data_IF_311303619046
#
_entry.id   IF_311303619046
#
_cell.length_a   1.000
_cell.length_b   1.000
_cell.length_c   1.000
_cell.angle_alpha   90.00
_cell.angle_beta   90.00
_cell.angle_gamma   90.00
#
_symmetry.space_group_name_H-M   'P 1'
#
loop_
_entity.id
_entity.type
_entity.pdbx_description
1 polymer ?
#
# COMPACT_ATOMS: atom_id res chain seq x y z
N UNK A 1 7.69 -21.47 9.91
CA UNK A 1 7.00 -21.84 8.35
C UNK A 1 6.29 -20.57 8.43
N UNK A 2 6.18 -19.69 8.02
CA UNK A 2 5.28 -18.91 7.39
C UNK A 2 4.08 -19.42 6.77
N UNK A 3 2.81 -19.49 6.76
CA UNK A 3 2.55 -20.15 5.83
C UNK A 3 1.87 -19.32 5.16
N UNK A 4 2.33 -18.99 3.75
CA UNK A 4 2.20 -18.34 2.49
C UNK A 4 0.26 -18.77 2.11
N UNK A 5 0.18 -17.65 2.52
CA UNK A 5 -1.53 -17.84 1.82
C UNK A 5 -1.27 -17.15 0.28
N UNK A 6 -1.87 -18.23 -0.38
CA UNK A 6 -2.11 -17.89 -1.70
C UNK A 6 -2.94 -16.69 -2.12
N UNK A 7 -2.10 -15.77 -2.70
CA UNK A 7 -3.24 -15.05 -3.45
C UNK A 7 -4.30 -15.15 -4.75
N UNK A 8 -5.50 -14.95 -4.57
CA UNK A 8 -6.02 -15.47 -6.00
C UNK A 8 -5.76 -13.76 -7.10
N UNK A 9 -5.66 -14.15 -8.28
CA UNK A 9 -5.50 -13.36 -9.47
C UNK A 9 -6.34 -12.51 -9.68
N UNK A 10 -7.57 -12.59 -9.68
CA UNK A 10 -8.96 -11.93 -10.18
C UNK A 10 -9.39 -11.22 -8.85
N UNK A 11 -8.69 -11.27 -7.51
CA UNK A 11 -9.36 -10.53 -6.39
C UNK A 11 -8.28 -9.52 -6.56
N UNK A 12 -7.03 -9.25 -7.09
CA UNK A 12 -6.13 -8.10 -7.48
C UNK A 12 -6.38 -7.64 -8.90
N UNK A 13 -7.25 -8.19 -9.89
CA UNK A 13 -7.64 -7.60 -10.78
C UNK A 13 -8.88 -7.02 -10.54
N UNK A 14 -9.35 -6.95 -9.90
CA UNK A 14 -10.86 -6.13 -9.17
C UNK A 14 -10.16 -4.82 -8.74
N UNK A 15 -9.27 -5.05 -7.44
CA UNK A 15 -8.88 -4.08 -7.61
C UNK A 15 -8.08 -2.53 -7.92
N UNK A 16 -6.83 -3.51 -9.51
CA UNK A 16 -6.55 -2.62 -10.14
C UNK A 16 -7.53 -2.35 -11.29
N UNK A 17 -8.58 -2.71 -12.09
CA UNK A 17 -9.42 -2.26 -12.37
C UNK A 17 -10.37 -0.74 -12.22
N UNK A 18 -9.98 -0.68 -10.41
CA UNK A 18 -10.70 1.02 -9.95
C UNK A 18 -9.62 1.70 -10.22
N UNK A 19 -7.93 1.54 -10.28
CA UNK A 19 -6.99 2.16 -10.61
C UNK A 19 -7.12 3.12 -11.68
N UNK A 20 -8.17 3.94 -12.07
CA UNK A 20 -8.36 4.97 -13.15
C UNK A 20 -8.89 6.34 -12.60
N UNK A 21 -9.09 7.56 -13.20
CA UNK A 21 -9.33 8.63 -13.15
C UNK A 21 -10.78 8.45 -12.66
N UNK A 22 -12.00 7.38 -13.84
CA UNK A 22 -13.09 7.49 -13.84
C UNK A 22 -13.79 6.55 -12.64
N UNK A 23 -12.51 5.96 -11.73
CA UNK A 23 -13.28 4.60 -11.34
C UNK A 23 -12.23 4.24 -10.06
N UNK A 24 -11.45 5.45 -9.77
CA UNK A 24 -10.58 5.25 -8.41
C UNK A 24 -11.45 5.32 -7.10
N UNK A 25 -11.03 4.86 -6.17
CA UNK A 25 -11.83 4.77 -4.61
C UNK A 25 -10.87 5.61 -4.01
N UNK A 26 -9.54 5.73 -4.16
CA UNK A 26 -8.89 6.69 -3.46
C UNK A 26 -9.00 7.86 -2.99
N UNK A 27 -9.38 8.15 -1.85
CA UNK A 27 -9.50 9.44 -1.18
C UNK A 27 -8.58 10.30 -0.81
N UNK A 28 -7.61 10.03 -0.23
CA UNK A 28 -6.63 10.71 0.68
C UNK A 28 -4.93 9.71 -0.20
N UNK A 29 -3.87 10.77 -0.37
CA UNK A 29 -2.29 10.34 -0.57
C UNK A 29 -1.36 11.29 0.31
N UNK A 30 -0.32 10.59 1.02
CA UNK A 30 0.54 11.40 1.84
C UNK A 30 1.53 10.57 1.67
N UNK A 31 2.72 11.52 1.67
CA UNK A 31 4.07 11.05 1.70
C UNK A 31 5.12 11.61 2.00
N UNK A 32 6.61 10.74 2.14
CA UNK A 32 8.18 11.71 2.45
C UNK A 32 8.79 11.37 1.21
N UNK A 33 9.68 11.97 1.56
CA UNK A 33 10.90 12.24 0.56
C UNK A 33 12.10 12.43 1.63
N UNK A 34 12.95 11.35 1.05
CA UNK A 34 13.74 10.98 2.21
C UNK A 34 15.06 10.66 1.39
N UNK A 35 16.30 11.42 1.76
CA UNK A 35 17.65 10.98 1.18
C UNK A 35 18.39 9.83 1.31
N UNK A 36 19.45 9.54 1.02
CA UNK A 36 19.87 8.10 0.96
C UNK A 36 20.11 7.68 2.21
N UNK A 37 20.53 8.79 3.22
CA UNK A 37 20.69 8.46 4.47
C UNK A 37 19.50 8.33 5.45
N UNK A 38 18.57 8.47 4.75
CA UNK A 38 16.99 8.46 5.51
C UNK A 38 16.85 9.85 6.66
N UNK A 39 17.27 10.58 5.96
CA UNK A 39 17.06 12.18 6.53
C UNK A 39 15.48 12.74 5.78
N UNK A 40 14.53 12.93 6.35
CA UNK A 40 13.47 13.53 5.80
C UNK A 40 13.24 14.92 5.05
N UNK A 41 13.51 14.78 3.68
CA UNK A 41 13.48 16.13 3.46
C UNK A 41 12.25 16.87 3.30
N UNK A 42 10.86 16.13 3.35
CA UNK A 42 10.10 16.82 3.54
C UNK A 42 8.69 15.82 3.30
N UNK A 43 7.35 16.32 4.15
CA UNK A 43 6.10 15.72 3.85
C UNK A 43 4.77 16.60 2.89
N UNK A 44 4.30 15.35 2.24
CA UNK A 44 2.61 16.07 2.48
C UNK A 44 1.74 15.22 2.79
N UNK A 45 0.71 15.39 2.43
CA UNK A 45 -0.44 15.22 3.09
C UNK A 45 -2.09 16.04 2.24
N UNK A 46 -2.34 15.23 1.26
CA UNK A 46 -3.45 15.66 -0.12
C UNK A 46 -4.88 15.04 -0.17
N UNK A 47 -6.09 15.44 0.18
CA UNK A 47 -7.15 14.72 -0.59
C UNK A 47 -6.64 14.60 -2.59
N UNK A 48 -6.87 13.44 -1.77
CA UNK A 48 -6.97 13.18 -3.71
C UNK A 48 -7.77 13.63 -4.71
N UNK A 49 -8.80 13.97 -4.28
CA UNK A 49 -9.87 14.86 -5.34
C UNK A 49 -8.99 16.07 -5.63
N UNK A 50 -8.46 16.72 -4.50
CA UNK A 50 -8.00 18.09 -4.88
C UNK A 50 -6.67 17.96 -6.39
N UNK A 51 -6.23 16.74 -6.18
CA UNK A 51 -4.92 16.99 -7.45
C UNK A 51 -5.74 17.14 -8.45
N UNK A 52 -4.74 17.52 -9.71
CA UNK A 52 -5.14 17.96 -11.31
C UNK A 52 -5.12 16.41 -11.43
N UNK A 53 -6.10 16.17 -12.68
CA UNK A 53 -6.01 14.85 -13.75
C UNK A 53 -4.52 14.21 -13.69
N UNK A 54 -3.52 15.07 -13.92
CA UNK A 54 -2.39 14.54 -14.52
C UNK A 54 -1.71 14.03 -13.25
N UNK A 55 -1.67 14.53 -11.97
CA UNK A 55 -1.19 14.48 -10.79
C UNK A 55 -2.04 12.83 -10.28
N UNK A 56 -3.56 12.81 -10.46
CA UNK A 56 -3.97 12.31 -10.48
C UNK A 56 -3.49 10.69 -11.27
N UNK A 57 -2.68 10.81 -12.49
CA UNK A 57 -2.94 9.57 -13.35
C UNK A 57 -1.35 9.19 -13.17
N UNK A 58 -0.55 9.94 -12.66
CA UNK A 58 0.62 9.74 -12.22
C UNK A 58 0.73 8.75 -10.72
N UNK A 59 0.16 9.42 -9.68
CA UNK A 59 -0.21 8.74 -8.68
C UNK A 59 -1.20 7.14 -8.73
N UNK A 60 -1.99 7.20 -9.28
CA UNK A 60 -2.74 6.23 -9.81
C UNK A 60 -1.96 4.78 -10.65
N UNK A 61 -0.95 5.53 -11.25
CA UNK A 61 0.14 4.33 -11.98
C UNK A 61 0.82 3.81 -11.14
N UNK A 62 1.57 5.05 -9.84
CA UNK A 62 2.61 4.18 -8.95
C UNK A 62 1.36 2.95 -8.05
N UNK A 63 0.51 3.83 -7.17
CA UNK A 63 -0.31 2.57 -6.73
C UNK A 63 -0.77 1.19 -6.85
N UNK A 64 -0.89 1.52 -8.23
CA UNK A 64 -1.07 0.14 -9.40
C UNK A 64 -0.22 -0.54 -9.79
N UNK A 65 0.83 -0.38 -9.38
CA UNK A 65 2.09 -1.12 -9.57
C UNK A 65 2.21 -2.57 -8.75
N UNK A 66 1.62 -1.87 -7.28
CA UNK A 66 1.84 -3.07 -6.38
C UNK A 66 0.62 -4.28 -6.47
N UNK A 67 -0.37 -3.90 -6.68
CA UNK A 67 -1.87 -4.69 -6.97
C UNK A 67 -1.59 -5.61 -8.26
N UNK A 68 -1.04 -4.67 -9.20
CA UNK A 68 -1.10 -5.63 -11.05
C UNK A 68 -0.07 -6.43 -11.27
N UNK A 69 1.12 -6.21 -10.40
CA UNK A 69 2.50 -7.26 -10.08
C UNK A 69 2.02 -8.56 -10.03
N UNK A 70 2.93 -9.88 -10.62
CA UNK A 70 3.08 -11.00 -10.79
C UNK A 70 2.54 -11.43 -8.93
N UNK A 71 1.31 -12.01 -9.37
CA UNK A 71 0.37 -12.80 -7.95
C UNK A 71 1.24 -13.67 -7.55
N UNK A 72 1.73 -14.29 -6.40
CA UNK A 72 2.53 -15.03 -5.88
C UNK A 72 4.01 -14.89 -6.55
N UNK A 73 4.46 -14.52 -7.01
CA UNK A 73 5.95 -14.26 -7.10
C UNK A 73 6.38 -13.01 -6.67
N UNK A 74 5.83 -11.58 -7.33
CA UNK A 74 6.24 -10.59 -7.28
C UNK A 74 5.51 -9.98 -5.56
N UNK A 75 4.08 -10.09 -5.86
CA UNK A 75 3.06 -9.66 -4.67
C UNK A 75 2.85 -11.32 -3.93
N UNK A 76 3.83 -11.29 -2.58
CA UNK A 76 3.43 -12.45 -1.41
C UNK A 76 2.90 -11.89 -0.60
N UNK A 77 1.61 -12.32 0.09
CA UNK A 77 0.91 -12.67 1.13
C UNK A 77 1.46 -12.97 2.51
N UNK A 78 1.28 -12.22 3.34
CA UNK A 78 1.87 -12.32 4.80
C UNK A 78 1.24 -12.35 5.47
N UNK A 79 1.04 -13.90 6.82
CA UNK A 79 0.29 -13.34 7.69
C UNK A 79 0.89 -12.59 9.33
N UNK A 80 0.43 -11.88 9.55
CA UNK A 80 1.14 -10.97 10.19
C UNK A 80 1.52 -11.45 11.59
N UNK A 81 2.70 -11.86 12.01
CA UNK A 81 2.63 -12.49 13.60
C UNK A 81 2.16 -11.67 14.59
N UNK A 82 1.85 -12.86 15.45
CA UNK A 82 1.02 -12.54 16.43
C UNK A 82 1.83 -11.37 17.31
N UNK A 83 3.02 -11.21 17.37
CA UNK A 83 4.29 -10.57 18.30
C UNK A 83 3.86 -8.94 17.49
N UNK A 84 3.44 -8.76 16.23
CA UNK A 84 3.51 -7.31 15.95
C UNK A 84 1.68 -7.05 16.31
N UNK A 85 0.89 -7.78 17.06
CA UNK A 85 -0.43 -7.37 17.87
C UNK A 85 -0.10 -6.62 19.08
N UNK A 86 0.97 -6.29 19.92
CA UNK A 86 1.68 -5.91 20.76
C UNK A 86 1.52 -4.31 20.46
N UNK A 87 1.13 -3.85 21.68
CA UNK A 87 1.12 -2.16 21.72
C UNK A 87 1.92 -1.53 20.97
N UNK A 88 2.26 -1.04 20.04
CA UNK A 88 3.08 0.12 19.34
C UNK A 88 3.39 -0.75 18.26
N UNK A 89 3.09 -1.57 18.12
CA UNK A 89 3.72 -2.75 16.49
C UNK A 89 3.00 -2.14 15.25
N UNK A 90 3.72 -2.77 14.51
CA UNK A 90 3.48 -1.90 12.93
C UNK A 90 1.99 -2.25 12.53
N UNK A 91 1.70 -3.27 13.20
CA UNK A 91 0.78 -3.33 12.54
C UNK A 91 -0.70 -2.50 13.30
N UNK A 92 -0.73 -2.15 14.62
CA UNK A 92 -1.35 -0.98 15.28
C UNK A 92 -1.19 0.09 14.86
N UNK A 93 -0.02 0.62 14.09
CA UNK A 93 0.02 1.81 13.40
C UNK A 93 -0.06 1.52 11.58
N UNK A 94 -0.16 0.82 11.15
CA UNK A 94 -0.96 0.47 9.78
C UNK A 94 -2.59 0.88 9.71
N UNK A 95 -2.83 0.14 10.87
CA UNK A 95 -4.53 -0.06 11.32
C UNK A 95 -4.82 1.49 12.33
N UNK A 96 -3.89 2.35 12.39
CA UNK A 96 -3.96 3.89 12.92
C UNK A 96 -4.10 4.68 11.73
N UNK A 97 -3.20 4.45 10.95
CA UNK A 97 -3.07 5.14 9.41
C UNK A 97 -4.54 4.92 8.47
N UNK A 98 -4.77 3.71 8.37
CA UNK A 98 -5.97 3.40 7.56
C UNK A 98 -7.12 4.06 8.29
N UNK A 99 -7.82 3.58 9.77
CA UNK A 99 -9.05 4.16 10.03
C UNK A 99 -8.76 5.63 10.21
N UNK A 100 -7.68 6.39 10.62
CA UNK A 100 -7.26 7.88 9.94
C UNK A 100 -7.49 8.43 8.82
N UNK A 101 -7.72 7.44 8.09
CA UNK A 101 -7.96 7.52 6.38
C UNK A 101 -6.19 8.96 6.02
N UNK A 102 -5.32 8.64 6.40
CA UNK A 102 -4.31 9.11 6.53
C UNK A 102 -4.54 11.03 6.94
N UNK A 103 -5.31 11.11 7.87
CA UNK A 103 -5.93 12.45 8.28
C UNK A 103 -4.98 12.61 9.22
N UNK A 104 -4.43 11.90 10.12
CA UNK A 104 -3.27 12.35 12.02
C UNK A 104 -1.73 12.23 10.87
N UNK A 105 -1.60 13.33 10.89
CA UNK A 105 0.16 14.16 10.63
C UNK A 105 0.70 13.20 11.47
N UNK A 106 0.62 13.51 12.73
CA UNK A 106 1.53 12.50 13.85
C UNK A 106 1.74 11.01 13.58
N UNK A 107 0.54 10.27 12.99
CA UNK A 107 1.19 9.24 13.15
C UNK A 107 1.52 8.61 11.24
N UNK A 108 1.60 9.93 10.57
CA UNK A 108 2.23 9.72 9.21
C UNK A 108 3.87 9.42 9.32
N UNK A 109 3.93 10.89 10.36
CA UNK A 109 5.54 10.81 10.69
C UNK A 109 6.14 10.28 11.62
N UNK A 110 5.36 9.62 12.43
CA UNK A 110 5.85 8.15 13.22
C UNK A 110 6.23 6.79 12.57
N UNK A 111 5.31 6.86 11.17
CA UNK A 111 5.56 5.88 9.95
C UNK A 111 6.91 6.66 9.19
N UNK A 112 7.07 7.10 8.79
CA UNK A 112 8.13 7.73 8.11
C UNK A 112 9.34 7.71 8.92
N UNK A 113 9.41 8.32 10.15
CA UNK A 113 10.77 8.05 11.17
C UNK A 113 10.81 6.62 10.93
N UNK A 114 9.89 6.10 10.92
CA UNK A 114 10.15 4.30 11.78
C UNK A 114 10.89 3.72 10.31
N UNK A 115 10.73 4.12 8.73
CA UNK A 115 11.03 3.84 7.89
C UNK A 115 12.40 4.53 7.60
N UNK A 116 12.88 5.53 7.70
CA UNK A 116 14.05 6.22 7.93
C UNK A 116 15.19 5.52 8.62
N UNK A 117 14.54 4.98 9.92
CA UNK A 117 15.70 4.18 10.70
C UNK A 117 15.81 2.80 9.98
N UNK A 118 15.18 2.53 9.55
CA UNK A 118 15.00 1.11 9.03
C UNK A 118 15.73 0.64 7.73
N UNK A 119 15.34 1.46 7.05
CA UNK A 119 15.55 1.17 5.63
C UNK A 119 16.35 1.48 4.99
N UNK A 120 17.55 0.47 4.60
CA UNK A 120 18.64 1.30 3.80
C UNK A 120 18.83 1.23 2.41
N UNK A 121 19.13 1.96 1.91
CA UNK A 121 19.23 2.66 0.33
C UNK A 121 20.67 3.17 0.03
N UNK A 122 20.88 3.49 -1.31
CA UNK A 122 22.40 4.17 -1.95
C UNK A 122 21.31 5.25 -2.71
N UNK A 123 20.41 5.66 -2.68
CA UNK A 123 19.30 6.51 -3.56
C UNK A 123 18.79 7.32 -2.72
N UNK A 124 18.78 8.53 -3.07
CA UNK A 124 17.12 9.31 -2.33
C UNK A 124 16.00 8.38 -2.55
N UNK A 125 14.62 8.49 -1.83
CA UNK A 125 13.74 7.40 -2.08
C UNK A 125 12.48 8.45 -1.41
N UNK A 126 11.39 8.31 -1.77
CA UNK A 126 10.22 8.55 -1.49
C UNK A 126 8.91 7.49 -0.96
N UNK A 127 8.42 7.27 0.52
CA UNK A 127 7.64 6.57 0.68
C UNK A 127 6.17 7.11 0.50
N UNK A 128 5.41 6.49 -0.49
CA UNK A 128 3.96 7.09 -0.74
C UNK A 128 2.94 6.44 0.05
N UNK A 129 2.03 6.63 0.26
CA UNK A 129 0.73 5.80 1.62
C UNK A 129 -0.92 6.77 0.17
N UNK A 130 -1.62 5.66 0.23
CA UNK A 130 -2.59 6.04 -1.01
C UNK A 130 -3.80 5.23 -0.32
N UNK A 131 -5.00 5.82 0.57
CA UNK A 131 -5.74 5.39 0.96
C UNK A 131 -6.85 5.60 0.42
N UNK A 132 -7.68 4.15 0.38
CA UNK A 132 -8.40 3.76 -0.85
C UNK A 132 -9.88 3.09 0.20
N UNK A 133 -11.49 3.79 -0.41
CA UNK A 133 -12.37 3.31 0.66
C UNK A 133 -13.24 2.57 -0.58
N UNK A 134 -13.27 1.32 -1.11
CA UNK A 134 -13.70 0.38 -1.82
C UNK A 134 -15.12 -0.48 -1.87
N UNK A 135 -16.40 0.39 -1.96
CA UNK A 135 -17.69 -0.20 -2.33
C UNK A 135 -17.97 -1.31 -3.07
N UNK A 136 -17.68 -2.39 -2.39
CA UNK A 136 -17.81 -4.00 -2.99
C UNK A 136 -19.54 -4.72 -3.71
N UNK A 137 -19.52 -4.26 -5.13
CA UNK A 137 -20.57 -4.19 -5.60
C UNK A 137 -21.28 -6.08 -5.25
N UNK A 138 -22.29 -6.48 -5.51
CA UNK A 138 -23.00 -7.87 -4.90
C UNK A 138 -22.87 -7.99 -7.08
N UNK A 139 -22.34 -9.66 -6.67
CA UNK A 139 -22.30 -9.94 -8.27
C UNK A 139 -23.57 -11.39 -8.15
N UNK A 140 -24.64 -10.67 -9.19
CA UNK A 140 -25.20 -11.69 -9.17
C UNK A 140 -25.07 -13.03 -10.07
N UNK A 141 -25.28 -13.97 -10.24
CA UNK A 141 -24.96 -15.48 -11.03
C UNK A 141 -24.81 -14.83 -12.83
N UNK A 142 -25.63 -13.64 -13.28
CA UNK A 142 -25.67 -13.17 -14.57
C UNK A 142 -24.83 -11.90 -14.96
N UNK A 143 -23.85 -11.99 -13.84
CA UNK A 143 -22.87 -10.59 -14.28
C UNK A 143 -23.34 -8.98 -14.59
N UNK A 144 -24.69 -9.03 -14.03
CA UNK A 144 -25.35 -7.68 -13.95
C UNK A 144 -25.00 -7.43 -12.44
N UNK A 145 -24.32 -6.23 -12.28
CA UNK A 145 -24.16 -6.07 -10.61
C UNK A 145 -25.16 -5.19 -10.31
N UNK A 146 -25.54 -5.62 -9.02
CA UNK A 146 -26.62 -4.88 -8.31
C UNK A 146 -26.42 -3.53 -8.01
N UNK A 147 -27.06 -2.50 -7.71
CA UNK A 147 -26.96 -1.58 -7.09
C UNK A 147 -26.90 -1.33 -5.53
N UNK A 148 -26.78 -2.73 -5.23
CA UNK A 148 -26.38 -2.79 -3.70
C UNK A 148 -24.84 -3.31 -3.12
N UNK A 149 -24.39 -2.79 -2.15
CA UNK A 149 -23.04 -2.78 -1.87
C UNK A 149 -23.05 -4.38 -0.52
N UNK A 150 -22.17 -5.52 -1.13
CA UNK A 150 -21.93 -6.41 -0.36
C UNK A 150 -21.09 -6.22 1.19
N UNK A 151 -20.05 -5.11 0.47
CA UNK A 151 -19.29 -5.33 1.78
C UNK A 151 -18.39 -3.38 1.24
N UNK A 152 -17.49 -2.88 2.29
CA UNK A 152 -16.79 -1.69 2.18
C UNK A 152 -15.49 -2.16 2.81
N UNK A 153 -14.68 -2.61 1.49
CA UNK A 153 -13.16 -2.95 1.82
C UNK A 153 -11.90 -1.14 1.81
N UNK A 154 -11.96 -1.40 3.09
CA UNK A 154 -10.85 0.07 3.41
C UNK A 154 -9.36 -0.29 3.83
N UNK A 155 -8.59 0.40 2.57
CA UNK A 155 -7.20 -0.13 2.66
C UNK A 155 -6.17 0.80 2.39
N UNK A 156 -5.00 0.99 2.60
CA UNK A 156 -3.84 1.31 1.89
C UNK A 156 -3.22 0.83 1.27
N UNK A 157 -2.57 1.51 0.46
CA UNK A 157 -1.47 1.29 -0.51
C UNK A 157 0.31 1.69 -0.01
N UNK A 158 0.76 0.95 0.14
CA UNK A 158 2.33 1.47 0.74
C UNK A 158 3.49 1.38 -0.36
N UNK A 159 3.78 2.90 -1.23
CA UNK A 159 4.88 2.24 -2.22
C UNK A 159 5.81 3.31 -2.13
N UNK A 160 7.50 2.53 -2.00
CA UNK A 160 8.42 3.21 -1.93
C UNK A 160 9.42 3.04 -3.18
N UNK A 161 9.48 4.21 -3.39
CA UNK A 161 9.94 4.67 -4.89
C UNK A 161 11.47 5.31 -4.68
N UNK A 162 12.63 4.81 -5.58
CA UNK A 162 13.29 5.66 -5.34
C UNK A 162 13.06 7.47 -6.46
N UNK A 163 13.53 7.99 -6.22
CA UNK A 163 13.67 9.22 -6.54
C UNK A 163 14.73 9.95 -7.33
N UNK A 164 14.12 10.79 -8.12
CA UNK A 164 15.38 11.24 -9.32
C UNK A 164 14.80 12.84 -9.51
N UNK A 165 16.42 13.49 -9.52
CA UNK A 165 15.81 14.68 -10.13
C UNK A 165 15.01 15.81 -9.39
N UNK A 166 13.96 16.33 -10.00
CA UNK A 166 12.90 16.91 -8.76
C UNK A 166 11.99 16.49 -8.65
N UNK A 167 12.48 15.53 -8.04
CA UNK A 167 11.64 14.90 -6.67
C UNK A 167 10.35 13.92 -7.41
N UNK A 168 10.73 13.47 -8.44
CA UNK A 168 10.08 13.23 -9.09
C UNK A 168 10.15 11.16 -9.02
N UNK A 169 9.30 10.54 -8.27
CA UNK A 169 9.37 9.24 -8.06
C UNK A 169 9.07 8.75 -9.30
N UNK A 170 9.92 7.64 -9.38
CA UNK A 170 10.34 6.51 -9.94
C UNK A 170 9.22 5.16 -10.17
N UNK A 171 9.56 3.99 -10.49
CA UNK A 171 8.45 2.99 -10.12
C UNK A 171 8.70 2.17 -8.44
N UNK A 172 7.75 2.41 -8.15
CA UNK A 172 8.23 1.49 -6.89
C UNK A 172 9.01 -0.20 -7.00
N UNK A 173 10.17 0.09 -5.89
CA UNK A 173 10.90 -0.64 -5.87
C UNK A 173 10.73 -2.19 -4.98
N UNK A 174 9.76 -1.44 -3.82
CA UNK A 174 9.00 -2.42 -2.60
C UNK A 174 7.84 -1.59 -2.57
N UNK A 175 6.86 -2.49 -1.63
CA UNK A 175 5.63 -1.43 -1.51
C UNK A 175 4.65 -2.71 -0.74
N UNK A 176 3.51 -2.56 -0.01
CA UNK A 176 2.47 -3.36 0.48
C UNK A 176 1.14 -3.10 0.43
N UNK A 177 0.09 -3.73 0.44
CA UNK A 177 -1.50 -3.58 0.62
C UNK A 177 -1.71 -4.11 2.03
N UNK A 178 -2.38 -3.23 2.50
CA UNK A 178 -2.65 -3.65 3.71
C UNK A 178 -4.45 -2.79 4.54
N UNK A 179 -5.33 -3.74 4.85
CA UNK A 179 -5.02 -5.39 5.02
C UNK A 179 -5.39 -6.08 3.45
N UNK A 180 -4.88 -7.19 3.89
CA UNK A 180 -4.99 -8.17 2.48
C UNK A 180 -6.42 -8.30 2.26
N UNK A 181 -6.72 -8.32 0.56
CA UNK A 181 -8.10 -8.61 -0.04
C UNK A 181 -8.14 -9.50 -0.65
N UNK A 182 -9.06 -10.49 0.72
CA UNK A 182 -9.40 -12.46 0.47
C UNK A 182 -10.90 -11.93 0.10
N UNK A 183 -11.36 -13.10 -1.27
CA UNK A 183 -12.72 -13.41 -1.47
C UNK A 183 -13.96 -12.12 -0.90
N UNK A 184 -13.35 -11.39 -1.17
CA UNK A 184 -14.27 -9.82 -1.62
C UNK A 184 -14.07 -9.31 -0.20
N UNK A 185 -13.73 -9.56 0.86
CA UNK A 185 -13.60 -8.75 1.93
C UNK A 185 -11.94 -8.38 2.70
N UNK A 186 -12.10 -8.06 3.38
CA UNK A 186 -10.56 -7.36 4.24
C UNK A 186 -10.43 -8.40 4.88
N UNK A 187 -9.04 -8.83 5.20
CA UNK A 187 -7.84 -10.03 5.70
C UNK A 187 -7.09 -9.21 6.61
N UNK A 188 -7.31 -8.58 8.30
CA UNK A 188 -6.55 -7.58 8.83
C UNK A 188 -5.53 -8.65 9.68
N UNK A 189 -5.46 -9.59 9.17
CA UNK A 189 -4.58 -10.31 9.83
C UNK A 189 -3.11 -11.14 8.86
N UNK A 190 -3.56 -10.14 7.38
CA UNK A 190 -2.20 -10.50 6.64
C UNK A 190 -1.83 -9.45 5.40
N UNK A 191 -1.20 -9.36 5.13
CA UNK A 191 -0.38 -8.18 4.32
C UNK A 191 -0.21 -8.71 3.05
N UNK A 192 -0.42 -7.45 1.77
CA UNK A 192 0.32 -8.07 0.53
C UNK A 192 1.60 -7.29 0.21
N UNK A 193 2.62 -8.03 0.04
CA UNK A 193 4.11 -7.26 0.33
C UNK A 193 4.70 -7.51 -1.64
N UNK A 194 4.89 -6.56 -1.91
CA UNK A 194 5.36 -6.30 -3.25
C UNK A 194 6.98 -6.29 -3.31
N UNK A 195 7.83 -7.15 -4.15
CA UNK A 195 8.77 -6.82 -4.34
C UNK A 195 9.01 -6.69 -5.85
N UNK A 196 9.86 -5.62 -6.33
CA UNK A 196 10.16 -5.68 -8.17
C UNK A 196 11.18 -6.33 -8.49
N UNK A 197 11.81 -7.26 -7.59
CA UNK A 197 12.64 -7.90 -8.07
C UNK A 197 12.75 -9.07 -6.96
N UNK A 198 11.79 -10.09 -7.14
CA UNK A 198 11.63 -11.09 -6.42
C UNK A 198 13.15 -11.87 -5.61
N UNK A 199 14.02 -12.07 -6.44
CA UNK A 199 15.12 -12.82 -6.37
C UNK A 199 16.11 -12.15 -5.28
N UNK A 200 16.16 -10.84 -5.32
CA UNK A 200 16.62 -9.44 -4.37
C UNK A 200 15.80 -8.93 -3.64
N UNK A 201 14.88 -9.45 -2.78
CA UNK A 201 13.67 -8.19 -2.08
C UNK A 201 14.82 -7.92 -1.00
N UNK A 202 13.53 -6.43 -1.52
CA UNK A 202 14.11 -5.55 0.07
C UNK A 202 13.43 -6.06 1.20
N UNK A 203 14.51 -6.86 1.79
CA UNK A 203 14.79 -7.05 3.27
C UNK A 203 14.30 -6.48 4.48
N UNK A 204 14.66 -5.43 4.19
CA UNK A 204 14.31 -4.59 5.03
C UNK A 204 12.81 -3.96 5.18
N UNK A 205 12.23 -3.87 4.01
CA UNK A 205 10.81 -3.66 4.28
C UNK A 205 10.14 -4.93 5.23
N UNK A 206 10.22 -5.86 4.92
CA UNK A 206 10.01 -7.26 5.99
C UNK A 206 10.63 -6.79 7.49
N UNK A 207 11.34 -6.71 7.58
CA UNK A 207 11.86 -6.38 8.86
C UNK A 207 10.90 -5.30 9.64
N UNK A 208 10.77 -4.21 8.81
CA UNK A 208 10.33 -2.82 9.11
C UNK A 208 8.39 -3.48 9.71
N UNK A 209 8.18 -4.25 8.64
CA UNK A 209 6.61 -4.82 8.95
C UNK A 209 6.60 -6.09 10.02
N UNK A 210 7.57 -6.09 10.49
CA UNK A 210 7.74 -7.16 11.26
C UNK A 210 7.39 -8.52 11.21
N UNK A 211 7.43 -8.63 9.49
CA UNK A 211 7.38 -10.46 8.84
C UNK A 211 8.72 -11.19 9.05
N UNK A 212 8.51 -12.37 9.13
CA UNK A 212 9.51 -13.25 9.80
C UNK A 212 10.20 -13.57 8.18
N UNK A 213 11.71 -13.55 7.95
CA UNK A 213 11.84 -14.25 7.07
C UNK A 213 11.95 -15.55 6.55
#
# INVERSE_FOLDING_TARGET
>A
MSSITRINRDDMLELTRRMTIARTSMTRIAGSYMDADGFIDGTFNTNFLKLKNSEKEKNLTIAKVIPFAQTNQNLKRYKIPKEAYALGGIRQLLLGIKSCALKNDALLESFYDYIAENYHTNHDYAVYLFHNTYDIPLKAADHESLWESEEIYEYIICAICPVSGDYEPGKPECGFIFPAFNSRTEDPDYIDIYQSNPDFPQKDLLKILQIPE
#
